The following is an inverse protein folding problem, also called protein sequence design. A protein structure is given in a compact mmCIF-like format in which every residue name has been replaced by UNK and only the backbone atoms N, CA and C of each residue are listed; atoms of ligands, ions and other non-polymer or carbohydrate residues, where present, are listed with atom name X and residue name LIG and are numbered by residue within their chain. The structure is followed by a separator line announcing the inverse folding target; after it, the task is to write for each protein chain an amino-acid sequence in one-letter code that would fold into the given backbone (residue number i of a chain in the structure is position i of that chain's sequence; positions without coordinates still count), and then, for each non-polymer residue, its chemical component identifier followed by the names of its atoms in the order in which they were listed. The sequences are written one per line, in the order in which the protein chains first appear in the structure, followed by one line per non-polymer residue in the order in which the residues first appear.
data_IF_473352126104
#
_entry.id   IF_473352126104
#
_cell.length_a   1.000
_cell.length_b   1.000
_cell.length_c   1.000
_cell.angle_alpha   90.00
_cell.angle_beta   90.00
_cell.angle_gamma   90.00
#
_symmetry.space_group_name_H-M   'P 1'
#
loop_
_entity.id
_entity.type
_entity.pdbx_description
1 polymer ?
#
# COMPACT_ATOMS: atom_id res chain seq x y z
N UNK A 1 -16.77 -22.09 -5.01
CA UNK A 1 -15.84 -21.64 -3.92
C UNK A 1 -15.62 -20.34 -4.38
N UNK A 2 -15.56 -19.03 -3.49
CA UNK A 2 -15.30 -18.00 -3.72
C UNK A 2 -14.07 -17.84 -3.69
N UNK A 3 -13.25 -17.80 -4.58
CA UNK A 3 -11.96 -17.62 -4.17
C UNK A 3 -11.64 -16.14 -3.81
N UNK A 4 -11.36 -15.98 -2.65
CA UNK A 4 -11.63 -14.76 -1.48
C UNK A 4 -10.22 -13.53 -2.64
N UNK A 5 -10.58 -12.69 -2.91
CA UNK A 5 -9.66 -11.55 -3.66
C UNK A 5 -9.55 -10.39 -2.91
N UNK A 6 -8.41 -10.30 -2.39
CA UNK A 6 -8.37 -9.25 -1.11
C UNK A 6 -8.28 -7.99 -2.32
N UNK A 7 -8.79 -6.69 -1.59
CA UNK A 7 -9.20 -5.53 -2.37
C UNK A 7 -7.75 -4.49 -1.53
N UNK A 8 -6.84 -4.30 -2.00
CA UNK A 8 -5.64 -4.24 -2.51
C UNK A 8 -5.36 -2.07 -2.09
N UNK A 9 -5.12 -1.36 -1.72
CA UNK A 9 -4.76 -0.01 -2.43
C UNK A 9 -3.46 0.30 -2.29
N UNK A 10 -3.06 0.68 -3.59
CA UNK A 10 -1.87 1.06 -3.77
C UNK A 10 -1.22 2.44 -3.94
N UNK A 11 -0.42 3.43 -3.23
CA UNK A 11 -0.31 4.03 -3.48
C UNK A 11 1.16 4.08 -4.40
N UNK A 12 1.06 5.68 -5.37
CA UNK A 12 2.21 5.17 -6.68
C UNK A 12 2.61 6.78 -6.58
N UNK A 13 3.68 7.04 -6.28
CA UNK A 13 4.47 7.84 -7.09
C UNK A 13 4.37 8.63 -8.81
N UNK A 14 3.61 9.69 -8.60
CA UNK A 14 3.70 10.01 -10.06
C UNK A 14 5.16 10.09 -10.69
N UNK A 15 6.53 10.00 -10.27
CA UNK A 15 7.76 9.66 -11.00
C UNK A 15 8.02 8.34 -11.25
N UNK A 16 8.65 7.65 -10.40
CA UNK A 16 9.14 6.62 -10.67
C UNK A 16 8.10 5.24 -10.44
N UNK A 17 7.32 5.23 -10.08
CA UNK A 17 6.34 4.42 -9.78
C UNK A 17 5.10 4.64 -11.50
N UNK A 18 4.82 5.64 -10.95
CA UNK A 18 4.36 5.64 -12.99
C UNK A 18 5.11 5.40 -14.24
N UNK A 19 6.21 5.94 -14.49
CA UNK A 19 6.75 5.23 -14.88
C UNK A 19 7.05 3.89 -15.08
N UNK A 20 7.73 3.17 -14.36
CA UNK A 20 6.99 1.96 -14.18
C UNK A 20 5.81 0.96 -14.53
N UNK A 21 4.55 1.51 -14.49
CA UNK A 21 3.31 1.66 -14.45
C UNK A 21 3.33 1.89 -16.46
N UNK A 22 3.45 2.35 -16.66
CA UNK A 22 3.67 3.11 -18.16
C UNK A 22 4.66 2.03 -18.98
N UNK A 23 5.73 1.03 -18.37
CA UNK A 23 6.62 0.29 -18.82
C UNK A 23 6.09 -0.96 -18.97
N UNK A 24 5.37 -1.43 -17.74
CA UNK A 24 4.56 -2.13 -17.87
C UNK A 24 3.31 -2.29 -18.43
N UNK A 25 2.62 -1.28 -18.65
CA UNK A 25 1.91 -1.31 -20.21
C UNK A 25 2.17 -2.04 -21.26
N UNK A 26 3.35 -1.06 -21.43
CA UNK A 26 3.95 -1.68 -22.77
C UNK A 26 4.55 -2.46 -23.40
N UNK A 27 5.40 -3.71 -21.69
CA UNK A 27 5.25 -4.56 -22.40
C UNK A 27 4.00 -6.01 -22.25
N UNK A 28 2.97 -5.70 -21.77
CA UNK A 28 1.50 -5.93 -22.02
C UNK A 28 1.56 -6.81 -20.74
N UNK A 29 2.35 -6.03 -19.57
CA UNK A 29 2.08 -6.51 -17.76
C UNK A 29 1.14 -6.18 -17.38
N UNK A 30 -0.03 -6.37 -17.01
CA UNK A 30 -1.05 -5.41 -16.25
C UNK A 30 -1.24 -5.77 -14.92
N UNK A 31 -2.02 -5.20 -13.56
CA UNK A 31 -1.83 -5.36 -12.60
C UNK A 31 -3.02 -6.18 -12.31
N UNK A 32 -3.21 -6.75 -11.29
CA UNK A 32 -4.29 -7.89 -10.99
C UNK A 32 -5.58 -6.54 -10.58
N UNK A 33 -6.90 -7.32 -10.97
CA UNK A 33 -8.18 -6.49 -10.92
C UNK A 33 -8.36 -6.16 -9.63
N UNK A 34 -8.00 -6.61 -8.59
CA UNK A 34 -8.15 -6.34 -6.89
C UNK A 34 -7.06 -5.47 -6.39
N UNK A 35 -6.76 -4.70 -7.29
CA UNK A 35 -5.51 -3.80 -6.95
C UNK A 35 -6.18 -2.12 -7.85
N UNK A 36 -6.17 -1.63 -6.73
CA UNK A 36 -6.68 -0.05 -7.15
C UNK A 36 -5.82 0.51 -6.51
N UNK A 37 -4.84 1.58 -7.80
CA UNK A 37 -3.38 2.46 -7.53
C UNK A 37 -4.40 3.94 -7.79
N UNK A 38 -3.74 4.22 -6.49
CA UNK A 38 -4.06 6.03 -6.24
C UNK A 38 -2.51 7.03 -5.99
N UNK A 39 -2.85 7.84 -7.26
CA UNK A 39 -1.48 8.26 -7.67
C UNK A 39 -1.14 9.38 -6.60
N UNK A 40 0.22 9.67 -6.04
CA UNK A 40 0.74 10.97 -5.65
C UNK A 40 1.68 11.39 -6.13
N UNK A 41 1.65 12.91 -5.95
CA UNK A 41 3.12 14.03 -6.38
C UNK A 41 4.18 13.09 -5.54
N UNK A 42 4.65 12.37 -4.61
CA UNK A 42 5.09 11.63 -4.07
C UNK A 42 4.64 11.40 -2.99
N UNK A 43 5.23 9.99 -2.54
CA UNK A 43 5.56 9.24 -1.23
C UNK A 43 5.80 10.28 -0.40
N UNK A 44 6.58 11.30 -0.20
CA UNK A 44 6.73 11.84 1.28
C UNK A 44 5.49 12.42 1.38
N UNK A 45 4.49 12.83 0.90
CA UNK A 45 3.46 13.63 1.30
C UNK A 45 2.17 12.60 1.76
N UNK A 46 2.38 10.81 1.44
CA UNK A 46 1.63 10.23 2.72
C UNK A 46 1.79 10.68 3.73
N UNK A 47 0.98 10.92 4.43
CA UNK A 47 1.07 10.85 5.80
C UNK A 47 0.09 9.49 6.50
N UNK A 48 0.45 9.34 7.86
CA UNK A 48 -0.35 8.24 8.54
C UNK A 48 -1.73 8.05 8.05
N UNK A 49 -2.39 9.18 7.89
CA UNK A 49 -3.64 8.79 7.48
C UNK A 49 -3.91 8.42 6.61
N UNK A 50 -3.42 8.60 5.12
CA UNK A 50 -4.02 8.10 4.65
C UNK A 50 -3.16 6.91 4.00
N UNK A 51 -2.66 6.13 5.06
CA UNK A 51 -2.43 4.82 4.96
C UNK A 51 -3.39 3.63 5.46
N UNK A 52 -3.75 4.58 6.99
CA UNK A 52 -5.34 3.88 7.90
C UNK A 52 -6.40 4.20 6.87
N UNK A 53 -6.57 5.07 6.70
CA UNK A 53 -8.03 5.16 5.59
C UNK A 53 -8.56 4.33 4.92
N UNK A 54 -7.58 3.02 4.04
CA UNK A 54 -8.00 2.36 3.63
C UNK A 54 -8.74 1.27 4.21
N UNK A 55 -7.80 1.05 5.01
CA UNK A 55 -8.26 -0.03 6.28
C UNK A 55 -9.68 0.01 7.02
N UNK A 56 -10.02 1.48 7.16
CA UNK A 56 -11.40 2.10 7.74
C UNK A 56 -12.60 1.76 6.73
N UNK A 57 -12.03 1.59 5.50
CA UNK A 57 -13.01 1.51 4.32
C UNK A 57 -13.18 0.07 3.88
N UNK A 58 -12.82 -0.65 4.70
CA UNK A 58 -12.29 -2.06 4.44
C UNK A 58 -11.66 -3.06 3.04
N UNK A 59 -10.44 -2.07 3.04
CA UNK A 59 -9.18 -2.65 2.46
C UNK A 59 -8.38 -3.76 3.22
N UNK A 60 -8.10 -4.78 2.32
CA UNK A 60 -7.63 -6.27 2.88
C UNK A 60 -6.11 -5.79 3.22
N UNK A 61 -5.84 -5.33 2.44
CA UNK A 61 -3.98 -4.57 2.71
C UNK A 61 -3.97 -3.19 1.57
N UNK A 62 -2.48 -2.55 2.15
CA UNK A 62 -1.77 -1.51 1.38
C UNK A 62 -0.62 -1.51 1.31
N UNK A 63 -0.33 -1.02 -0.17
CA UNK A 63 1.30 -0.60 -0.35
C UNK A 63 1.50 0.68 -0.93
N UNK A 64 2.97 0.31 -0.67
CA UNK A 64 3.30 2.30 -1.09
C UNK A 64 4.66 1.57 -1.99
N UNK A 65 3.71 2.44 -3.24
CA UNK A 65 5.67 2.45 -4.67
C UNK A 65 6.05 3.47 -4.65
N UNK A 66 6.69 3.22 -4.11
CA UNK A 66 8.15 4.48 -4.14
C UNK A 66 9.39 4.58 -5.34
N UNK A 67 9.96 5.84 -5.06
CA UNK A 67 11.21 5.74 -5.62
C UNK A 67 12.30 4.56 -4.81
N UNK A 68 13.64 4.40 -5.79
CA UNK A 68 13.94 4.01 -4.93
C UNK A 68 15.20 5.09 -3.98
N UNK A 69 15.88 4.92 -2.53
CA UNK A 69 16.44 5.91 -1.95
C UNK A 69 17.51 6.64 -2.77
N UNK A 70 18.03 5.93 -3.42
CA UNK A 70 19.07 6.75 -4.18
C UNK A 70 18.67 7.55 -5.19
N UNK A 71 17.52 7.42 -6.04
CA UNK A 71 17.27 8.09 -7.00
C UNK A 71 15.67 9.12 -6.81
N UNK A 72 15.71 8.96 -5.54
CA UNK A 72 14.73 10.07 -4.96
C UNK A 72 14.60 11.21 -5.39
N UNK A 73 13.79 11.64 -6.73
CA UNK A 73 13.34 13.29 -7.01
C UNK A 73 13.75 14.16 -5.59
N UNK A 74 12.70 14.33 -4.61
CA UNK A 74 12.67 14.90 -3.23
C UNK A 74 13.73 14.09 -2.15
N UNK A 75 14.42 13.69 -2.36
CA UNK A 75 15.66 13.66 -1.45
C UNK A 75 15.43 12.56 -0.32
N UNK A 76 13.97 12.71 0.65
CA UNK A 76 13.80 12.00 1.66
C UNK A 76 12.95 11.43 1.42
N UNK A 77 11.46 11.63 0.79
CA UNK A 77 10.59 11.09 0.49
C UNK A 77 10.08 9.96 0.37
N UNK A 78 10.90 9.01 0.12
CA UNK A 78 10.67 7.35 0.32
C UNK A 78 10.69 6.92 1.63
N UNK A 79 12.05 7.73 2.33
CA UNK A 79 12.62 7.55 3.76
C UNK A 79 11.56 8.41 4.58
N UNK A 80 10.82 8.75 4.71
CA UNK A 80 9.87 9.41 5.50
C UNK A 80 8.35 8.14 5.24
N UNK A 81 8.21 7.60 4.11
CA UNK A 81 7.37 7.22 3.48
C UNK A 81 7.52 5.67 4.51
N UNK A 82 8.95 5.13 4.12
CA UNK A 82 8.85 3.93 5.15
C UNK A 82 8.83 3.99 6.62
N UNK A 83 9.70 5.67 7.36
CA UNK A 83 8.94 5.30 8.86
C UNK A 83 7.38 5.62 8.65
N UNK A 84 6.47 6.17 7.94
CA UNK A 84 5.51 6.14 8.40
C UNK A 84 4.90 4.75 7.98
N UNK A 85 5.02 3.76 6.78
CA UNK A 85 4.53 2.42 7.20
C UNK A 85 4.98 1.58 8.32
N UNK A 86 6.28 1.50 8.64
CA UNK A 86 6.59 1.13 9.91
C UNK A 86 5.70 1.92 10.88
N UNK A 87 5.52 2.98 11.15
CA UNK A 87 4.56 2.89 12.29
C UNK A 87 2.95 2.58 12.20
N UNK A 88 2.84 3.04 11.11
CA UNK A 88 1.63 2.03 10.59
C UNK A 88 1.56 0.35 11.19
N UNK A 89 2.46 -0.39 10.55
CA UNK A 89 2.11 -1.43 11.19
C UNK A 89 2.32 -1.35 12.89
N UNK A 90 3.24 -0.89 13.44
CA UNK A 90 3.11 -0.87 14.99
C UNK A 90 1.62 -0.60 15.14
N UNK A 91 0.85 0.28 14.52
CA UNK A 91 -0.62 0.29 14.78
C UNK A 91 -1.50 -0.56 14.47
N UNK A 92 -1.19 -1.37 13.95
CA UNK A 92 -2.20 -2.55 13.23
C UNK A 92 -1.80 -3.55 13.77
N UNK A 93 -0.55 -4.15 14.20
CA UNK A 93 -0.05 -4.87 15.30
C UNK A 93 -0.99 -4.54 16.86
N UNK A 94 -0.85 -3.29 17.27
CA UNK A 94 -2.04 -2.89 18.51
C UNK A 94 -2.98 -2.84 18.69
N UNK A 95 -3.69 -2.83 17.44
CA UNK A 95 -5.28 -3.20 17.34
C UNK A 95 -5.51 -5.05 17.11
N UNK A 96 -4.78 -5.64 17.09
CA UNK A 96 -4.82 -6.85 16.68
C UNK A 96 -5.06 -7.40 15.23
N UNK A 97 -4.83 -6.56 14.26
CA UNK A 97 -4.52 -6.42 12.55
C UNK A 97 -3.28 -7.16 12.16
N UNK A 98 -2.92 -7.90 11.47
CA UNK A 98 -1.51 -8.34 10.77
C UNK A 98 -0.91 -6.80 10.16
N UNK A 99 0.38 -7.05 10.67
CA UNK A 99 1.36 -5.90 9.91
C UNK A 99 1.48 -6.24 8.91
N UNK A 100 1.47 -7.41 8.45
CA UNK A 100 1.81 -7.99 6.71
C UNK A 100 0.61 -7.07 5.57
N UNK A 101 -0.01 -6.75 6.32
CA UNK A 101 -1.15 -6.22 5.33
C UNK A 101 -1.33 -4.89 4.58
N UNK A 102 0.24 -3.81 5.89
CA UNK A 102 0.86 -2.69 4.83
C UNK A 102 2.37 -3.17 4.73
N UNK A 103 2.68 -2.93 3.29
CA UNK A 103 3.79 -2.78 2.72
C UNK A 103 4.37 -1.32 2.39
N UNK A 104 6.17 -1.09 1.87
CA UNK A 104 6.59 0.17 0.87
C UNK A 104 7.53 -0.89 0.04
N UNK A 105 6.97 -1.03 -1.21
CA UNK A 105 8.14 -1.13 -2.30
C UNK A 105 8.91 0.07 -2.79
N UNK A 106 10.08 -0.17 -2.94
CA UNK A 106 10.93 0.14 -3.52
C UNK A 106 11.26 0.16 -5.27
N UNK A 107 11.19 1.04 -6.54
CA UNK A 107 11.95 0.73 -7.33
C UNK A 107 11.76 1.51 -8.13
N UNK A 108 12.80 1.53 -9.58
CA UNK A 108 13.40 2.59 -10.58
C UNK A 108 12.11 2.95 -11.63
N UNK A 109 12.54 4.10 -12.24
CA UNK A 109 11.27 4.42 -13.44
C UNK A 109 11.81 2.92 -14.70
N UNK A 110 12.52 2.31 -14.28
CA UNK A 110 12.79 1.42 -15.72
C UNK A 110 12.02 -0.29 -15.33
N UNK A 111 11.73 -0.20 -13.96
CA UNK A 111 11.25 -1.57 -13.28
C UNK A 111 9.90 -1.99 -13.13
N UNK A 112 9.53 -1.62 -14.79
CA UNK A 112 7.99 -1.98 -14.83
C UNK A 112 7.58 -3.93 -14.48
N UNK A 113 8.36 -4.72 -14.68
CA UNK A 113 7.78 -6.08 -14.12
C UNK A 113 7.64 -6.07 -12.59
N UNK A 114 8.82 -5.61 -12.11
CA UNK A 114 8.35 -5.11 -10.51
C UNK A 114 7.25 -4.40 -10.25
N UNK A 115 6.69 -3.77 -10.84
CA UNK A 115 5.75 -2.79 -10.55
C UNK A 115 4.48 -3.49 -10.34
N UNK A 116 4.30 -4.80 -11.51
CA UNK A 116 3.28 -5.50 -11.71
C UNK A 116 3.48 -6.56 -10.35
N UNK A 117 4.93 -7.11 -10.43
CA UNK A 117 5.90 -8.16 -9.43
C UNK A 117 5.03 -7.94 -7.87
N UNK A 118 5.28 -6.43 -7.83
CA UNK A 118 5.14 -6.01 -6.42
C UNK A 118 3.43 -6.13 -6.07
N UNK A 119 2.53 -6.14 -7.32
CA UNK A 119 0.93 -6.21 -6.81
C UNK A 119 0.48 -7.56 -6.64
N UNK A 120 1.67 -8.53 -7.72
CA UNK A 120 0.79 -10.24 -7.26
C UNK A 120 1.73 -10.60 -6.08
N UNK A 121 2.74 -10.29 -5.33
CA UNK A 121 3.60 -10.43 -4.25
C UNK A 121 2.62 -9.95 -3.11
N UNK A 122 1.97 -8.66 -2.93
CA UNK A 122 0.87 -8.45 -2.52
C UNK A 122 -0.50 -9.22 -1.71
N UNK A 123 -0.88 -9.62 -2.85
CA UNK A 123 -2.01 -10.05 -3.18
C UNK A 123 -1.71 -11.53 -2.45
N UNK A 124 -0.50 -12.15 -2.77
CA UNK A 124 0.11 -13.55 -2.57
C UNK A 124 0.03 -13.64 -0.82
N UNK A 125 0.76 -12.39 -0.31
CA UNK A 125 0.90 -12.02 1.44
C UNK A 125 -0.62 -12.00 1.68
N UNK A 126 -1.45 -11.48 1.26
CA UNK A 126 -2.58 -11.16 1.62
C UNK A 126 -4.00 -12.58 1.38
N UNK A 127 -4.00 -13.13 0.62
CA UNK A 127 -4.74 -14.13 0.62
C UNK A 127 -4.98 -15.38 1.31
N UNK A 128 -3.57 -15.94 2.61
CA UNK A 128 -3.39 -16.47 3.32
C UNK A 128 -3.92 -15.88 4.49
N UNK A 129 -3.85 -14.30 5.17
CA UNK A 129 -4.47 -14.38 6.15
C UNK A 129 -6.02 -13.99 6.06
N UNK A 130 -6.73 -13.69 4.52
CA UNK A 130 -7.90 -13.91 4.41
C UNK A 130 -8.73 -12.02 4.57
N UNK A 131 -9.82 -12.38 4.70
CA UNK A 131 -10.40 -11.22 4.72
C UNK A 131 -10.53 -9.94 5.77
N UNK A 132 -10.09 -8.81 5.89
CA UNK A 132 -9.90 -8.11 7.06
C UNK A 132 -11.43 -8.03 7.74
N UNK A 133 -11.70 -8.67 9.09
CA UNK A 133 -12.81 -9.04 9.40
C UNK A 133 -13.53 -7.35 9.53
N UNK A 134 -14.97 -7.34 9.36
CA UNK A 134 -15.99 -6.18 9.46
C UNK A 134 -15.84 -5.46 10.82
N UNK A 135 -15.02 -5.99 11.73
CA UNK A 135 -15.20 -5.58 13.26
C UNK A 135 -14.15 -4.97 13.51
N UNK A 136 -13.11 -4.08 13.02
CA UNK A 136 -12.10 -3.39 13.62
C UNK A 136 -12.83 -1.97 14.01
N UNK A 137 -13.67 -1.78 14.84
CA UNK A 137 -14.49 -1.04 15.45
C UNK A 137 -13.31 0.15 15.96
N UNK A 138 -12.75 0.53 14.95
CA UNK A 138 -12.00 1.89 15.83
C UNK A 138 -12.31 3.05 16.94
N UNK A 139 -13.87 3.02 16.51
CA UNK A 139 -14.91 3.85 17.30
C UNK A 139 -15.44 2.93 19.00
N UNK A 140 -14.68 2.46 19.22
CA UNK A 140 -14.80 1.64 20.41
C UNK A 140 -14.52 2.87 21.73
N UNK A 141 -13.37 3.59 21.52
CA UNK A 141 -12.71 4.36 22.47
C UNK A 141 -13.27 5.68 22.47
N UNK A 142 -14.31 6.21 21.17
CA UNK A 142 -15.03 7.66 21.51
C UNK A 142 -15.60 7.36 22.29
N UNK A 143 -15.24 7.98 23.96
CA UNK A 143 -15.61 8.21 25.16
C UNK A 143 -16.52 9.04 25.34
N UNK A 144 -17.85 8.24 25.77
CA UNK A 144 -18.89 9.34 26.49
C UNK A 144 -17.86 10.68 26.89
N UNK A 145 -18.58 11.76 26.08
CA UNK A 145 -18.52 12.81 26.66
C UNK A 145 -19.94 13.18 26.96
N UNK A 146 -20.32 13.54 28.33
CA UNK A 146 -21.06 14.39 29.00
C UNK A 146 -21.04 15.51 28.75
#
# INVERSE_FOLDING_TARGET
MNEFSPRIIAFCCSNCAAAAAGVAGRIGMSLPPNVSVVHVPCTGRIEVLHLLKPFEEGADGVYVAGCQEDSCRYMTGVVKAAKRVAHVKNILEQIGVEPERIEIFNMSAASGNWFVETAVEMTGRLQPLGPLSPGVNIDSKRGARS
#
